data_IF_899563117628
#
_entry.id   IF_899563117628
#
_cell.length_a   1.000
_cell.length_b   1.000
_cell.length_c   1.000
_cell.angle_alpha   90.00
_cell.angle_beta   90.00
_cell.angle_gamma   90.00
#
_symmetry.space_group_name_H-M   'P 1'
#
loop_
_entity.id
_entity.type
_entity.pdbx_description
1 polymer ?
#
# COMPACT_ATOMS: atom_id res chain seq x y z
N UNK A 1 -9.09 -40.82 -21.21
CA UNK A 1 -9.18 -40.41 -19.93
C UNK A 1 -8.19 -38.73 -20.38
N UNK A 2 -8.97 -37.88 -21.12
CA UNK A 2 -8.18 -36.42 -20.99
C UNK A 2 -7.98 -35.95 -19.37
N UNK A 3 -7.32 -36.12 -19.00
CA UNK A 3 -6.76 -35.18 -17.57
C UNK A 3 -6.47 -33.81 -17.83
N UNK A 4 -7.03 -33.10 -18.90
CA UNK A 4 -6.95 -31.78 -19.05
C UNK A 4 -7.54 -30.73 -18.38
N UNK A 5 -7.73 -31.07 -16.89
CA UNK A 5 -9.00 -30.28 -16.20
C UNK A 5 -8.49 -29.78 -14.92
N UNK A 6 -7.25 -29.69 -14.58
CA UNK A 6 -6.43 -28.93 -13.44
C UNK A 6 -5.35 -27.46 -13.77
N UNK A 7 -4.84 -27.42 -14.55
CA UNK A 7 -3.91 -26.61 -14.36
C UNK A 7 -4.55 -24.71 -14.35
N UNK A 8 -4.55 -24.06 -13.35
CA UNK A 8 -4.40 -23.00 -12.73
C UNK A 8 -2.91 -22.02 -13.10
N UNK A 9 -3.25 -21.23 -13.25
CA UNK A 9 -1.86 -20.41 -13.59
C UNK A 9 -1.33 -20.58 -12.80
N UNK A 10 0.33 -20.55 -12.71
CA UNK A 10 1.09 -20.73 -11.70
C UNK A 10 2.21 -19.72 -11.35
N UNK A 11 2.86 -19.17 -10.40
CA UNK A 11 3.81 -18.05 -9.66
C UNK A 11 4.71 -18.81 -9.35
N UNK A 12 6.56 -18.27 -9.65
CA UNK A 12 7.27 -18.32 -8.60
C UNK A 12 7.23 -17.38 -7.87
N UNK A 13 7.74 -17.40 -6.90
CA UNK A 13 8.06 -16.69 -5.93
C UNK A 13 9.92 -16.10 -5.06
N UNK A 14 9.82 -15.54 -5.38
CA UNK A 14 11.25 -14.74 -4.63
C UNK A 14 11.33 -13.61 -4.34
N UNK A 15 12.64 -13.72 -3.63
CA UNK A 15 12.62 -11.92 -2.61
C UNK A 15 14.21 -11.07 -3.18
N UNK A 16 14.06 -9.96 -3.39
CA UNK A 16 14.54 -9.23 -2.79
C UNK A 16 15.68 -8.60 -1.45
N UNK A 17 16.76 -9.00 -1.23
CA UNK A 17 17.38 -9.24 -0.02
C UNK A 17 18.75 -8.32 -0.14
N UNK A 18 18.79 -7.68 1.07
CA UNK A 18 20.18 -6.60 1.22
C UNK A 18 21.06 -7.70 2.38
N UNK A 19 22.05 -8.13 2.34
CA UNK A 19 23.14 -9.22 2.87
C UNK A 19 24.10 -9.56 2.63
N UNK A 20 25.07 -10.75 3.16
CA UNK A 20 25.86 -11.36 2.72
C UNK A 20 25.44 -12.49 2.39
N UNK A 21 25.75 -13.11 0.95
CA UNK A 21 25.23 -13.68 -0.15
C UNK A 21 24.52 -14.94 0.79
N UNK A 22 25.48 -15.95 1.65
CA UNK A 22 25.20 -17.20 1.97
C UNK A 22 23.71 -16.72 3.18
N UNK A 23 23.66 -15.87 3.63
CA UNK A 23 22.48 -15.25 4.22
C UNK A 23 21.05 -14.82 3.81
N UNK A 24 21.56 -14.63 2.56
CA UNK A 24 20.12 -14.49 1.59
C UNK A 24 19.27 -15.86 1.31
N UNK A 25 20.50 -16.57 0.57
CA UNK A 25 20.32 -17.77 0.67
C UNK A 25 19.16 -18.55 1.65
N UNK A 26 19.77 -18.61 2.76
CA UNK A 26 19.66 -19.39 4.32
C UNK A 26 17.86 -18.27 4.36
N UNK A 27 17.83 -17.30 4.38
CA UNK A 27 16.63 -16.58 4.34
C UNK A 27 15.06 -16.88 3.12
N UNK A 28 16.21 -16.89 2.00
CA UNK A 28 14.96 -17.41 0.97
C UNK A 28 14.69 -18.73 1.57
N UNK A 29 14.84 -19.84 2.11
CA UNK A 29 14.89 -20.83 2.27
C UNK A 29 13.84 -21.15 3.10
N UNK A 30 14.11 -19.61 4.48
CA UNK A 30 13.35 -19.78 5.13
C UNK A 30 12.01 -19.55 5.24
N UNK A 31 11.50 -18.98 4.38
CA UNK A 31 10.52 -18.57 3.63
C UNK A 31 9.53 -19.51 3.00
N UNK A 32 10.01 -20.77 2.43
CA UNK A 32 9.35 -21.85 2.61
C UNK A 32 8.17 -22.43 3.27
N UNK A 33 7.20 -22.60 3.00
CA UNK A 33 5.69 -22.67 3.55
C UNK A 33 5.29 -24.00 2.99
N UNK A 34 4.27 -24.53 3.75
CA UNK A 34 3.55 -25.73 3.21
C UNK A 34 2.57 -24.95 1.54
N UNK A 35 2.43 -25.67 0.98
CA UNK A 35 1.70 -25.58 -0.42
C UNK A 35 2.47 -24.85 -1.20
N UNK A 36 3.74 -24.48 -0.86
CA UNK A 36 4.81 -24.07 -1.76
C UNK A 36 5.97 -25.17 -2.07
N UNK A 37 5.62 -25.14 -4.00
CA UNK A 37 6.62 -26.46 -4.32
C UNK A 37 8.47 -25.92 -4.28
N UNK A 38 8.90 -26.37 -3.84
CA UNK A 38 10.42 -26.14 -3.98
C UNK A 38 11.62 -26.67 -5.03
N UNK A 39 11.11 -25.82 -6.40
CA UNK A 39 11.77 -26.02 -6.99
C UNK A 39 12.50 -24.72 -7.73
N UNK A 40 13.44 -24.89 -8.56
CA UNK A 40 14.10 -23.93 -9.55
C UNK A 40 13.06 -23.56 -11.04
N UNK A 41 12.99 -22.50 -11.42
CA UNK A 41 12.49 -22.13 -13.29
C UNK A 41 13.58 -23.42 -14.31
N UNK A 42 12.97 -23.71 -14.98
CA UNK A 42 13.72 -24.35 -16.22
C UNK A 42 13.74 -23.75 -17.41
N UNK A 43 14.05 -22.67 -17.68
CA UNK A 43 14.26 -21.80 -19.05
C UNK A 43 13.52 -20.59 -18.83
N UNK A 44 13.41 -19.87 -19.87
CA UNK A 44 12.86 -18.37 -19.49
C UNK A 44 13.89 -17.44 -19.20
N UNK A 45 13.59 -15.90 -18.31
CA UNK A 45 14.36 -15.11 -17.91
C UNK A 45 14.20 -15.92 -16.06
N UNK A 46 15.61 -15.18 -15.55
CA UNK A 46 16.05 -16.11 -14.82
C UNK A 46 15.12 -14.99 -13.33
N UNK A 47 14.24 -15.68 -12.24
CA UNK A 47 13.80 -14.86 -11.25
C UNK A 47 14.56 -13.89 -10.70
N UNK A 48 13.97 -12.67 -10.74
CA UNK A 48 14.65 -11.35 -9.83
C UNK A 48 14.47 -11.70 -8.54
N UNK A 49 15.79 -11.54 -7.83
CA UNK A 49 16.27 -11.77 -6.56
C UNK A 49 16.38 -13.40 -6.47
N UNK A 50 16.04 -13.58 -4.79
CA UNK A 50 16.45 -15.30 -4.33
C UNK A 50 15.00 -15.57 -4.59
N UNK A 51 15.41 -17.34 -5.20
CA UNK A 51 13.93 -18.13 -5.35
C UNK A 51 13.65 -18.42 -4.19
N UNK A 52 12.63 -18.50 -3.93
CA UNK A 52 11.75 -19.43 -2.72
C UNK A 52 10.98 -20.57 -3.42
N UNK A 53 10.07 -20.42 -4.10
CA UNK A 53 9.85 -21.75 -4.65
C UNK A 53 8.32 -21.39 -5.68
N UNK A 54 7.34 -22.07 -5.70
CA UNK A 54 6.30 -22.08 -6.67
C UNK A 54 4.99 -22.32 -6.47
N UNK A 55 4.30 -21.59 -6.54
CA UNK A 55 2.78 -21.55 -5.90
C UNK A 55 1.63 -21.90 -7.13
N UNK A 56 0.56 -22.16 -6.84
CA UNK A 56 -0.68 -22.42 -7.70
C UNK A 56 -1.73 -21.52 -7.41
N UNK A 57 -2.12 -20.80 -8.59
CA UNK A 57 -3.13 -19.44 -8.61
C UNK A 57 -2.47 -18.31 -7.78
N UNK A 58 -3.11 -17.00 -8.20
CA UNK A 58 -2.48 -16.24 -7.88
C UNK A 58 -2.99 -15.31 -5.65
N UNK A 59 -3.62 -16.28 -5.39
CA UNK A 59 -4.32 -16.19 -4.23
C UNK A 59 -3.20 -17.09 -3.20
N UNK A 60 -2.73 -18.07 -3.48
CA UNK A 60 -1.56 -18.50 -3.00
C UNK A 60 -0.64 -17.67 -2.66
N UNK A 61 -0.17 -16.98 -3.59
CA UNK A 61 1.35 -16.17 -3.80
C UNK A 61 0.81 -14.87 -2.97
N UNK A 62 -1.06 -14.34 -2.87
CA UNK A 62 -0.90 -13.21 -2.02
C UNK A 62 -0.93 -13.53 -0.52
N UNK A 63 -1.59 -14.58 -0.30
CA UNK A 63 -1.36 -15.42 0.77
C UNK A 63 -0.10 -15.50 1.77
N UNK A 64 0.70 -15.95 0.69
CA UNK A 64 2.63 -15.97 0.89
C UNK A 64 2.63 -14.49 1.18
N UNK A 65 2.50 -13.59 0.58
CA UNK A 65 2.88 -12.10 0.86
C UNK A 65 2.06 -11.88 2.20
N UNK A 66 1.51 -11.92 2.41
CA UNK A 66 0.52 -11.40 3.66
C UNK A 66 1.16 -11.89 5.02
N UNK A 67 1.74 -13.57 4.91
CA UNK A 67 2.34 -13.96 6.13
C UNK A 67 3.45 -13.94 6.14
N UNK A 68 4.32 -13.36 5.04
CA UNK A 68 5.72 -12.88 5.55
C UNK A 68 6.13 -11.38 5.38
N UNK A 69 4.98 -10.72 4.79
CA UNK A 69 5.13 -8.97 4.79
C UNK A 69 5.64 -8.22 6.17
N UNK A 70 4.99 -8.97 6.94
CA UNK A 70 5.15 -8.49 8.60
C UNK A 70 4.96 -9.42 9.26
N UNK A 71 6.27 -9.71 10.09
CA UNK A 71 6.30 -10.77 11.49
C UNK A 71 5.22 -10.51 12.05
N UNK A 72 5.61 -11.21 13.27
CA UNK A 72 4.45 -11.37 14.48
C UNK A 72 5.25 -10.17 15.44
N UNK A 73 4.22 -8.90 15.67
CA UNK A 73 4.76 -7.87 16.65
C UNK A 73 5.45 -8.67 18.16
N UNK A 74 6.52 -8.45 18.89
CA UNK A 74 7.38 -8.76 19.78
C UNK A 74 6.55 -8.75 20.93
N UNK A 75 6.61 -10.18 21.90
CA UNK A 75 6.10 -10.18 22.94
C UNK A 75 6.26 -9.26 24.35
N UNK A 76 7.49 -8.29 23.90
CA UNK A 76 7.78 -7.19 24.91
C UNK A 76 7.92 -5.79 23.97
N UNK A 77 6.51 -5.03 24.55
CA UNK A 77 6.76 -3.78 24.51
C UNK A 77 6.40 -2.98 23.13
N UNK A 78 5.29 -3.04 22.62
CA UNK A 78 5.16 -2.22 21.46
C UNK A 78 6.15 -1.85 20.35
N UNK A 79 6.65 -3.21 20.11
CA UNK A 79 7.35 -3.18 18.95
C UNK A 79 6.65 -3.31 17.55
N UNK A 80 6.86 -2.45 16.81
CA UNK A 80 6.08 -2.95 15.50
C UNK A 80 6.69 -3.95 14.38
N UNK A 81 5.85 -4.36 13.88
CA UNK A 81 6.22 -5.54 13.24
C UNK A 81 6.80 -4.78 12.00
N UNK A 82 8.41 -5.76 11.84
CA UNK A 82 8.99 -5.29 11.00
C UNK A 82 8.67 -5.60 9.17
N UNK A 83 9.46 -5.15 8.35
CA UNK A 83 8.61 -5.45 6.86
C UNK A 83 9.47 -6.45 6.43
N UNK A 84 9.28 -7.87 5.75
CA UNK A 84 9.89 -8.71 6.02
C UNK A 84 10.35 -10.08 7.09
N UNK A 85 9.48 -9.03 8.44
CA UNK A 85 9.33 -10.27 9.81
C UNK A 85 10.53 -10.47 10.16
N UNK A 86 10.86 -11.49 10.95
CA UNK A 86 12.33 -11.74 11.47
C UNK A 86 13.40 -12.14 10.56
N UNK A 87 13.58 -11.86 9.54
CA UNK A 87 14.65 -11.82 8.11
C UNK A 87 15.94 -11.22 9.06
N UNK A 88 15.78 -10.05 9.50
CA UNK A 88 16.63 -8.57 9.87
C UNK A 88 17.54 -9.81 11.13
N UNK A 89 16.35 -10.02 12.16
CA UNK A 89 16.98 -10.37 13.14
C UNK A 89 17.78 -11.97 13.11
N UNK A 90 16.90 -12.87 12.13
CA UNK A 90 17.39 -13.97 12.36
C UNK A 90 18.48 -14.25 11.17
N UNK A 91 18.72 -13.80 9.99
CA UNK A 91 19.58 -14.11 8.60
C UNK A 91 20.23 -12.59 8.81
N UNK A 92 20.52 -11.49 9.50
CA UNK A 92 21.07 -10.31 9.27
C UNK A 92 20.94 -9.80 7.75
N UNK A 93 19.82 -9.82 7.49
CA UNK A 93 19.34 -9.18 5.84
C UNK A 93 18.34 -8.31 5.31
N UNK A 94 18.16 -7.45 4.83
CA UNK A 94 16.50 -5.97 4.72
C UNK A 94 16.33 -6.76 3.88
N UNK A 95 14.91 -7.06 3.59
CA UNK A 95 13.89 -7.20 2.65
C UNK A 95 13.35 -6.15 1.91
N UNK A 96 13.61 -6.32 0.44
CA UNK A 96 13.32 -4.76 -0.14
C UNK A 96 12.38 -5.15 -1.41
N UNK A 97 11.77 -6.28 -1.38
CA UNK A 97 10.48 -6.76 -1.74
C UNK A 97 10.27 -8.36 -2.12
N UNK A 98 9.08 -8.48 -2.17
CA UNK A 98 8.72 -9.62 -2.60
C UNK A 98 8.39 -9.23 -3.86
N UNK A 99 8.99 -10.89 -4.66
CA UNK A 99 8.44 -10.65 -6.40
C UNK A 99 7.34 -12.01 -7.00
N UNK A 100 6.63 -11.76 -7.49
CA UNK A 100 6.01 -13.37 -8.35
C UNK A 100 6.03 -12.87 -8.87
N UNK A 101 6.35 -13.45 -10.17
CA UNK A 101 6.78 -14.01 -11.60
C UNK A 101 5.73 -15.15 -11.96
N UNK A 102 4.95 -14.09 -12.98
CA UNK A 102 4.03 -15.88 -13.50
C UNK A 102 4.62 -16.65 -14.32
N UNK A 103 4.64 -18.28 -14.35
CA UNK A 103 5.19 -19.36 -14.33
C UNK A 103 4.22 -19.47 -16.22
N UNK A 104 5.32 -20.00 -16.56
CA UNK A 104 5.33 -20.60 -18.02
C UNK A 104 4.99 -21.67 -18.12
N UNK A 105 3.64 -22.10 -18.94
CA UNK A 105 2.83 -23.41 -18.95
C UNK A 105 4.57 -24.86 -18.97
N UNK A 106 5.33 -24.71 -19.54
CA UNK A 106 6.82 -25.56 -19.49
C UNK A 106 7.63 -25.19 -17.75
N UNK A 107 6.92 -24.75 -17.51
CA UNK A 107 8.06 -24.34 -15.77
C UNK A 107 9.44 -23.80 -15.71
N UNK A 108 8.92 -22.59 -17.50
CA UNK A 108 9.72 -21.00 -16.99
C UNK A 108 9.23 -20.26 -16.08
N UNK A 109 9.93 -18.87 -16.51
CA UNK A 109 9.26 -17.96 -16.19
C UNK A 109 8.43 -17.51 -17.34
N UNK A 110 7.29 -16.83 -17.48
CA UNK A 110 6.68 -16.35 -18.86
C UNK A 110 7.71 -14.62 -18.82
N UNK A 111 7.39 -14.33 -20.08
CA UNK A 111 8.38 -12.89 -20.63
C UNK A 111 7.47 -11.95 -20.36
N UNK A 112 8.25 -10.81 -20.26
CA UNK A 112 7.48 -9.29 -19.72
C UNK A 112 6.72 -8.97 -20.62
N UNK A 113 5.38 -8.90 -20.28
CA UNK A 113 4.38 -8.29 -20.84
C UNK A 113 2.88 -9.39 -20.58
N UNK A 114 3.17 -9.93 -19.98
CA UNK A 114 1.37 -11.29 -19.87
C UNK A 114 1.22 -10.87 -18.13
N UNK A 115 -0.07 -11.13 -18.04
CA UNK A 115 -0.66 -9.55 -17.18
C UNK A 115 -0.81 -10.73 -16.00
N UNK A 116 -0.62 -9.70 -14.84
CA UNK A 116 -1.52 -9.73 -13.63
C UNK A 116 -2.61 -9.22 -13.85
N UNK A 117 -3.90 -9.81 -12.85
CA UNK A 117 -5.45 -8.67 -13.03
C UNK A 117 -5.26 -8.04 -12.79
N UNK A 118 -5.55 -6.62 -13.43
CA UNK A 118 -5.81 -5.27 -13.17
C UNK A 118 -6.06 -5.13 -11.45
N UNK A 119 -5.60 -3.89 -10.91
CA UNK A 119 -5.62 -3.75 -9.48
C UNK A 119 -7.04 -3.75 -9.26
N UNK A 120 -7.61 -3.30 -9.44
CA UNK A 120 -9.41 -3.15 -9.56
C UNK A 120 -9.95 -4.31 -9.72
N UNK A 121 -8.79 -5.24 -10.17
CA UNK A 121 -9.76 -6.98 -10.34
C UNK A 121 -8.94 -7.59 -9.49
N UNK A 122 -8.13 -7.01 -8.79
CA UNK A 122 -7.44 -8.19 -7.74
C UNK A 122 -8.20 -8.78 -6.80
N UNK A 123 -8.52 -9.62 -6.69
CA UNK A 123 -9.67 -10.11 -5.25
C UNK A 123 -8.64 -10.92 -4.41
N UNK A 124 -8.43 -9.58 -3.42
CA UNK A 124 -7.50 -10.29 -2.10
C UNK A 124 -8.33 -11.53 -1.29
N UNK A 125 -7.33 -12.56 -1.26
CA UNK A 125 -7.89 -13.96 -0.76
C UNK A 125 -8.67 -13.24 0.14
N UNK A 126 -9.41 -14.36 0.69
CA UNK A 126 -10.48 -14.85 1.97
C UNK A 126 -9.29 -14.74 3.48
N UNK A 127 -10.17 -13.37 4.28
CA UNK A 127 -9.28 -13.65 5.67
C UNK A 127 -8.38 -12.71 5.25
N UNK A 128 -7.69 -12.38 4.35
CA UNK A 128 -6.92 -11.24 4.13
C UNK A 128 -6.69 -9.65 4.52
N UNK A 129 -6.93 -9.28 5.60
CA UNK A 129 -7.07 -7.88 5.70
C UNK A 129 -6.07 -6.83 5.29
N UNK A 130 -6.24 -6.79 3.87
CA UNK A 130 -5.83 -5.60 2.95
C UNK A 130 -7.05 -4.67 2.18
N UNK A 131 -6.73 -3.67 2.12
CA UNK A 131 -7.79 -2.78 1.77
C UNK A 131 -7.40 -1.76 0.55
N UNK A 132 -7.89 -2.03 -0.15
CA UNK A 132 -7.09 -0.77 -1.38
C UNK A 132 -7.04 0.47 -1.01
N UNK A 133 -6.35 0.76 -1.51
CA UNK A 133 -5.61 2.62 -0.93
C UNK A 133 -4.92 3.23 -1.83
N UNK A 134 -5.26 4.85 -1.53
CA UNK A 134 -4.31 5.32 -2.61
C UNK A 134 -3.48 6.43 -1.48
N UNK A 135 -1.96 6.75 -2.41
CA UNK A 135 -1.25 7.57 -1.97
C UNK A 135 -1.38 9.16 -2.46
N UNK A 136 -1.25 10.11 -1.72
CA UNK A 136 -1.75 11.72 -1.02
C UNK A 136 -0.64 12.11 -2.04
N UNK A 137 0.43 11.56 -2.32
CA UNK A 137 1.54 11.86 -3.14
C UNK A 137 1.99 11.26 -4.16
N UNK A 138 2.65 11.95 -5.19
CA UNK A 138 3.33 11.59 -6.36
C UNK A 138 4.42 10.68 -5.09
N UNK A 139 5.49 11.09 -4.30
CA UNK A 139 6.72 10.55 -4.55
C UNK A 139 6.35 10.22 -2.59
N UNK A 140 6.26 8.91 -1.68
CA UNK A 140 5.54 9.01 -0.52
C UNK A 140 7.13 7.64 0.33
N UNK A 141 7.84 8.49 0.85
CA UNK A 141 8.71 7.20 1.47
C UNK A 141 7.85 6.74 2.66
N UNK A 142 8.67 4.97 2.14
CA UNK A 142 8.00 4.36 2.73
C UNK A 142 8.99 3.84 3.93
N UNK A 143 8.51 3.39 4.99
CA UNK A 143 9.57 3.08 6.23
C UNK A 143 9.62 1.84 6.44
N UNK A 144 10.64 1.71 7.62
CA UNK A 144 11.27 0.28 8.30
C UNK A 144 10.18 -0.19 9.24
N UNK A 145 10.18 0.60 10.09
CA UNK A 145 9.42 0.90 11.41
C UNK A 145 8.98 2.37 11.89
N UNK A 146 7.85 2.62 12.21
CA UNK A 146 7.32 3.53 12.44
C UNK A 146 8.53 4.36 13.52
N UNK A 147 8.90 5.55 14.24
CA UNK A 147 10.15 5.96 14.78
C UNK A 147 9.51 6.87 16.06
N UNK A 148 8.57 6.96 17.70
CA UNK A 148 7.83 7.77 18.07
C UNK A 148 9.01 9.11 18.58
N UNK A 149 10.68 8.95 18.33
CA UNK A 149 11.17 9.84 18.80
C UNK A 149 12.27 10.34 17.34
N UNK A 150 12.20 9.62 16.14
CA UNK A 150 12.68 10.39 15.04
C UNK A 150 11.80 10.86 13.90
N UNK A 151 11.90 11.93 13.73
CA UNK A 151 11.37 12.94 12.32
C UNK A 151 11.15 11.76 11.14
N UNK A 152 10.11 11.38 10.53
CA UNK A 152 9.87 10.25 9.53
C UNK A 152 11.24 10.69 8.42
N UNK A 153 11.60 11.88 8.19
CA UNK A 153 13.00 12.70 7.13
C UNK A 153 13.96 11.97 7.50
N UNK A 154 14.19 11.81 8.91
CA UNK A 154 15.51 11.11 9.46
C UNK A 154 15.99 9.70 9.49
N UNK A 155 14.74 9.05 9.18
CA UNK A 155 14.90 7.23 9.23
C UNK A 155 15.10 6.95 8.02
N UNK A 156 16.01 5.51 8.07
CA UNK A 156 15.97 5.07 6.34
C UNK A 156 14.65 4.91 5.66
N UNK A 157 14.49 4.87 4.27
CA UNK A 157 13.31 5.10 3.38
C UNK A 157 13.29 4.42 1.90
N UNK A 158 12.74 3.30 1.68
CA UNK A 158 12.21 3.40 0.24
C UNK A 158 11.29 4.20 0.16
N UNK A 159 12.13 4.86 -1.18
CA UNK A 159 10.75 5.86 -2.23
C UNK A 159 9.91 5.50 -2.89
N UNK A 160 8.78 5.10 -2.20
CA UNK A 160 7.31 4.08 -4.17
C UNK A 160 7.19 5.70 -4.71
N UNK A 161 7.05 5.66 -5.67
CA UNK A 161 6.30 6.66 -6.60
C UNK A 161 4.67 6.23 -6.85
N UNK A 162 4.19 7.12 -7.10
CA UNK A 162 2.82 6.93 -7.69
C UNK A 162 2.95 7.10 -9.28
N UNK A 163 2.81 6.47 -10.29
CA UNK A 163 2.71 6.50 -11.44
C UNK A 163 1.62 7.52 -12.00
N UNK A 164 1.76 8.75 -12.40
CA UNK A 164 0.80 9.65 -13.12
C UNK A 164 0.02 8.69 -13.97
N UNK A 165 -0.98 8.65 -14.32
CA UNK A 165 -1.34 7.95 -15.20
C UNK A 165 -1.76 9.52 -16.08
N UNK A 166 -0.86 9.04 -17.51
CA UNK A 166 -0.67 10.20 -17.87
C UNK A 166 -2.11 9.92 -19.24
N UNK A 167 -3.22 11.16 -19.19
CA UNK A 167 -4.53 10.43 -20.30
C UNK A 167 -3.88 10.72 -21.74
N UNK A 168 -2.98 9.94 -21.80
CA UNK A 168 -2.45 10.30 -23.48
C UNK A 168 -3.48 8.62 -23.95
N UNK A 169 -4.25 8.91 -25.54
CA UNK A 169 -5.07 8.15 -26.01
C UNK A 169 -3.91 6.58 -26.11
N UNK A 170 -3.69 6.18 -25.45
CA UNK A 170 -2.76 4.46 -25.41
C UNK A 170 -3.15 4.04 -26.52
N UNK A 171 -2.31 3.39 -27.41
CA UNK A 171 -2.55 2.69 -28.27
C UNK A 171 -2.50 1.08 -27.96
N UNK A 172 -3.33 0.13 -28.44
CA UNK A 172 -3.33 -1.27 -27.62
C UNK A 172 -2.12 -2.00 -27.12
N UNK A 173 -0.94 -1.98 -27.86
CA UNK A 173 0.15 -2.47 -27.41
C UNK A 173 0.79 -1.03 -26.25
N UNK A 174 0.56 -0.04 -25.97
CA UNK A 174 0.99 0.67 -24.69
C UNK A 174 -0.55 0.43 -23.67
N UNK A 175 -1.39 -0.17 -23.89
CA UNK A 175 -2.34 -0.49 -23.02
C UNK A 175 -2.00 -1.60 -22.38
N UNK A 176 -1.24 -2.67 -23.15
CA UNK A 176 -1.30 -3.92 -23.16
C UNK A 176 0.82 -3.51 -22.25
N UNK A 177 1.76 -2.93 -22.54
CA UNK A 177 2.53 -2.14 -21.62
C UNK A 177 2.04 -1.85 -20.33
N UNK A 178 0.96 -0.57 -20.32
CA UNK A 178 0.59 -0.17 -19.57
C UNK A 178 -0.28 -1.07 -18.23
N UNK A 179 -0.61 -2.31 -18.78
CA UNK A 179 -1.03 -2.88 -17.65
C UNK A 179 -0.02 -3.63 -16.63
N UNK A 180 1.35 -3.57 -16.91
CA UNK A 180 2.99 -4.33 -16.20
C UNK A 180 2.68 -2.82 -15.44
N UNK A 181 2.18 -1.85 -15.53
CA UNK A 181 3.07 -0.92 -14.83
C UNK A 181 2.14 -0.25 -13.83
N UNK A 182 0.94 -0.70 -13.90
CA UNK A 182 0.17 -0.17 -12.96
C UNK A 182 0.54 -0.43 -11.30
N UNK A 183 0.61 0.80 -10.69
CA UNK A 183 0.72 0.90 -9.12
C UNK A 183 -0.18 0.51 -8.82
N UNK A 184 -0.43 -0.35 -7.17
CA UNK A 184 -1.70 -0.72 -6.52
C UNK A 184 -1.28 -0.50 -4.87
N UNK A 185 -2.17 0.28 -4.14
CA UNK A 185 -1.84 0.07 -2.80
C UNK A 185 -2.67 -0.44 -2.09
N UNK A 186 -2.16 -1.22 -1.03
CA UNK A 186 -3.65 -1.61 -0.14
C UNK A 186 -2.34 -0.94 1.15
N UNK A 187 -3.48 -0.80 2.26
CA UNK A 187 -3.14 -0.65 3.75
C UNK A 187 -3.82 -1.89 4.32
N UNK A 188 -3.12 -2.38 5.53
CA UNK A 188 -3.80 -3.18 6.40
C UNK A 188 -4.78 -2.77 7.45
N UNK A 189 -5.88 -3.86 8.04
CA UNK A 189 -7.12 -3.18 8.42
C UNK A 189 -6.72 -2.64 10.08
N UNK A 190 -5.70 -2.91 10.44
CA UNK A 190 -4.81 -2.52 11.49
C UNK A 190 -4.23 -1.18 11.28
N UNK A 191 -4.66 -0.10 12.50
CA UNK A 191 -3.98 0.93 12.46
C UNK A 191 -3.25 0.96 13.77
N UNK A 192 -1.78 1.62 13.51
CA UNK A 192 -1.22 1.29 15.20
C UNK A 192 -0.42 3.33 15.25
N UNK A 193 -0.91 3.18 16.43
CA UNK A 193 -0.27 4.26 17.29
C UNK A 193 1.44 4.46 17.49
N UNK A 194 2.02 5.26 17.07
CA UNK A 194 3.56 5.52 17.71
C UNK A 194 3.97 6.43 18.73
N UNK A 195 3.41 6.20 19.87
CA UNK A 195 3.54 7.25 21.10
C UNK A 195 5.12 7.49 21.47
N UNK A 196 5.49 8.41 21.66
CA UNK A 196 6.40 8.96 22.80
C UNK A 196 6.60 7.46 24.09
N UNK A 197 7.46 7.92 24.96
CA UNK A 197 7.92 7.51 25.88
C UNK A 197 6.83 7.36 27.24
N UNK A 198 6.44 8.99 26.95
CA UNK A 198 5.26 9.45 28.17
C UNK A 198 3.64 8.62 27.88
N UNK A 199 3.42 8.29 26.89
CA UNK A 199 1.96 8.33 25.91
C UNK A 199 1.12 9.45 25.40
N UNK A 200 2.12 10.50 25.93
CA UNK A 200 1.42 11.63 25.09
C UNK A 200 1.51 12.22 23.83
N UNK A 201 2.75 11.96 23.34
CA UNK A 201 2.39 12.59 21.67
C UNK A 201 2.59 11.00 20.92
N UNK A 202 1.55 11.14 20.14
CA UNK A 202 1.09 10.11 19.32
C UNK A 202 0.82 10.10 17.86
N UNK A 203 1.45 9.63 16.75
CA UNK A 203 1.88 9.40 15.66
C UNK A 203 0.72 8.53 15.21
N UNK A 204 -0.41 8.68 14.25
CA UNK A 204 -1.01 8.01 13.46
C UNK A 204 -0.32 7.19 12.14
N UNK A 205 0.08 5.72 12.40
CA UNK A 205 0.38 4.73 11.14
C UNK A 205 -0.26 3.83 10.49
N UNK A 206 -0.08 3.65 9.20
CA UNK A 206 -0.63 2.06 8.73
C UNK A 206 0.80 1.67 7.81
N UNK A 207 0.26 0.19 7.94
CA UNK A 207 1.60 -0.90 6.96
C UNK A 207 0.76 -0.63 6.30
N UNK A 208 1.48 -0.98 4.83
CA UNK A 208 1.27 -0.94 3.69
C UNK A 208 1.88 -1.97 2.57
N UNK A 209 1.25 -2.41 1.32
CA UNK A 209 2.08 -2.96 0.37
C UNK A 209 1.64 -2.39 -0.65
N UNK A 210 2.35 -1.92 -1.20
CA UNK A 210 2.55 -1.43 -2.62
C UNK A 210 3.11 -2.43 -3.95
N UNK A 211 2.87 -2.90 -4.96
CA UNK A 211 2.94 -3.22 -6.04
C UNK A 211 3.64 -2.45 -6.88
N UNK A 212 4.63 -2.59 -7.81
CA UNK A 212 5.05 -1.80 -8.94
C UNK A 212 5.03 -2.99 -9.90
N UNK A 213 4.79 -3.57 -11.01
CA UNK A 213 4.71 -4.54 -11.83
C UNK A 213 4.71 -6.13 -10.90
N UNK A 214 5.66 -7.14 -10.87
CA UNK A 214 5.74 -7.82 -10.16
C UNK A 214 6.41 -7.88 -8.79
N UNK A 215 6.63 -6.64 -8.41
CA UNK A 215 7.89 -6.27 -7.07
C UNK A 215 6.52 -5.49 -6.11
N UNK A 216 6.37 -6.34 -4.71
CA UNK A 216 5.58 -5.95 -3.77
C UNK A 216 6.34 -5.19 -2.63
N UNK A 217 6.76 -3.93 -2.57
CA UNK A 217 7.39 -3.31 -1.61
C UNK A 217 6.41 -2.99 -0.16
N UNK A 218 7.09 -3.65 1.12
CA UNK A 218 5.79 -3.63 2.50
C UNK A 218 6.62 -2.87 3.25
N UNK A 219 6.11 -2.05 3.93
CA UNK A 219 6.56 -0.93 5.01
C UNK A 219 5.53 -0.17 5.92
N UNK A 220 5.98 0.76 6.29
CA UNK A 220 5.09 1.73 7.52
C UNK A 220 4.87 3.60 6.64
N UNK A 221 3.65 3.33 6.45
CA UNK A 221 3.35 5.17 6.09
C UNK A 221 2.60 6.19 7.55
N UNK A 222 2.85 6.65 8.01
CA UNK A 222 1.89 7.82 8.62
C UNK A 222 0.39 7.93 7.70
N UNK A 223 -0.09 7.38 8.42
CA UNK A 223 -1.75 7.39 7.85
C UNK A 223 -2.41 8.67 6.82
N UNK A 224 -2.26 9.96 7.07
CA UNK A 224 -2.47 11.04 5.77
C UNK A 224 -1.77 10.95 4.43
N UNK A 225 -0.65 9.78 4.55
CA UNK A 225 0.10 9.63 3.42
C UNK A 225 -0.58 8.63 2.65
N UNK A 226 -1.52 7.51 3.20
CA UNK A 226 -2.16 6.65 2.35
C UNK A 226 -3.50 6.15 2.56
N UNK A 227 -4.72 6.51 2.15
CA UNK A 227 -6.27 6.69 2.14
C UNK A 227 -6.45 6.04 1.64
N UNK A 228 -7.26 4.83 2.03
CA UNK A 228 -8.27 3.87 2.40
C UNK A 228 -9.38 4.32 0.70
N UNK A 229 -9.67 3.26 -0.01
CA UNK A 229 -10.51 3.85 -1.30
C UNK A 229 -11.92 4.06 -0.78
N UNK A 230 -12.43 3.76 0.57
CA UNK A 230 -13.73 3.58 0.79
C UNK A 230 -13.91 4.84 1.99
N UNK A 231 -12.58 5.41 2.60
CA UNK A 231 -12.94 6.87 2.86
C UNK A 231 -12.89 8.21 2.38
N UNK A 232 -12.75 7.81 0.73
CA UNK A 232 -13.15 8.83 0.24
C UNK A 232 -14.57 9.57 -0.07
N UNK A 233 -14.92 10.71 -0.30
CA UNK A 233 -16.52 11.28 -0.48
C UNK A 233 -16.32 11.90 -1.74
N UNK A 234 -16.60 11.46 -2.57
CA UNK A 234 -16.88 12.25 -4.02
C UNK A 234 -18.06 13.07 -4.14
N UNK A 235 -17.44 14.47 -4.50
CA UNK A 235 -18.19 15.83 -5.35
C UNK A 235 -18.46 15.58 -7.06
N UNK A 236 -19.29 14.51 -7.40
CA UNK A 236 -19.34 14.32 -9.05
C UNK A 236 -19.18 15.59 -9.85
N UNK A 237 -20.36 16.66 -9.18
CA UNK A 237 -20.17 18.15 -10.34
C UNK A 237 -19.09 18.54 -10.20
N UNK A 238 -17.89 18.51 -9.47
CA UNK A 238 -16.30 19.14 -9.50
C UNK A 238 -15.88 18.28 -9.36
N UNK A 239 -15.99 17.10 -9.70
CA UNK A 239 -14.60 16.26 -9.87
C UNK A 239 -13.27 16.12 -8.75
N UNK A 240 -13.79 16.59 -7.61
CA UNK A 240 -13.49 16.52 -6.45
C UNK A 240 -13.88 15.67 -5.16
N UNK A 241 -12.85 14.89 -4.64
CA UNK A 241 -13.00 14.17 -3.82
C UNK A 241 -12.05 14.25 -2.16
N UNK A 242 -13.02 14.14 -1.25
CA UNK A 242 -12.53 14.36 0.19
C UNK A 242 -12.21 13.30 1.31
N UNK A 243 -11.16 13.47 1.98
CA UNK A 243 -11.19 12.97 3.10
C UNK A 243 -10.26 13.23 4.25
N UNK A 244 -10.82 12.95 5.38
CA UNK A 244 -10.60 13.16 6.80
C UNK A 244 -9.88 12.22 7.44
N UNK A 245 -8.69 12.46 7.71
CA UNK A 245 -7.79 11.60 8.71
C UNK A 245 -7.20 12.35 9.70
N UNK A 246 -7.44 11.17 11.07
CA UNK A 246 -6.13 11.13 12.66
C UNK A 246 -4.80 11.50 11.53
N UNK A 247 -4.30 12.69 11.97
CA UNK A 247 -2.61 12.07 11.98
C UNK A 247 -1.66 12.60 13.06
N UNK A 248 -2.04 13.20 14.54
CA UNK A 248 -1.30 13.59 15.53
C UNK A 248 -1.97 13.72 16.74
N UNK A 249 -1.53 13.14 17.82
CA UNK A 249 -2.59 13.32 19.23
C UNK A 249 -1.33 13.81 20.07
N UNK A 250 -1.47 14.89 20.88
CA UNK A 250 -0.88 15.13 21.98
C UNK A 250 -1.81 15.33 23.08
N UNK A 251 -1.06 15.17 24.66
CA UNK A 251 -2.03 15.54 26.00
C UNK A 251 -2.97 16.44 25.75
N UNK A 252 -4.26 16.21 25.21
CA UNK A 252 -5.82 17.49 25.61
C UNK A 252 -5.83 17.65 24.09
N UNK A 253 -5.21 17.45 22.51
CA UNK A 253 -5.75 17.42 21.41
C UNK A 253 -5.19 16.31 20.70
N UNK A 254 -6.03 16.13 19.27
CA UNK A 254 -6.21 15.75 18.66
C UNK A 254 -5.67 16.43 17.02
N UNK A 255 -5.21 16.14 16.87
CA UNK A 255 -4.52 16.72 15.24
C UNK A 255 -5.25 16.12 13.81
N UNK A 256 -5.99 16.56 12.76
CA UNK A 256 -6.82 15.92 11.67
C UNK A 256 -6.47 16.25 10.40
N UNK A 257 -5.93 16.17 9.32
CA UNK A 257 -5.70 16.57 7.91
C UNK A 257 -7.18 16.13 7.47
N UNK A 258 -7.80 17.09 6.48
CA UNK A 258 -8.52 17.48 5.36
C UNK A 258 -7.73 17.48 4.30
N UNK A 259 -8.06 16.33 3.28
CA UNK A 259 -7.16 16.31 2.05
C UNK A 259 -8.21 16.42 0.66
N UNK A 260 -8.20 17.02 -0.04
CA UNK A 260 -8.52 17.48 -1.71
C UNK A 260 -8.20 17.29 -2.98
N UNK A 261 -8.70 15.62 -3.15
CA UNK A 261 -8.19 15.73 -4.33
C UNK A 261 -8.79 15.72 -5.73
N UNK A 262 -8.11 16.39 -6.77
CA UNK A 262 -8.89 16.81 -7.88
C UNK A 262 -8.70 16.01 -8.88
N UNK A 263 -9.79 15.34 -9.96
CA UNK A 263 -9.91 14.34 -10.78
C UNK A 263 -8.83 13.49 -10.13
N UNK A 264 -7.56 12.91 -10.69
CA UNK A 264 -6.65 11.55 -10.67
C UNK A 264 -5.36 12.36 -10.24
N UNK A 265 -5.20 13.90 -9.81
CA UNK A 265 -4.08 14.38 -9.58
C UNK A 265 -3.55 14.05 -8.39
N UNK A 266 -2.51 13.88 -8.19
CA UNK A 266 -1.52 13.66 -7.01
C UNK A 266 -1.36 14.66 -6.23
N UNK A 267 -1.12 15.48 -5.11
CA UNK A 267 -0.54 16.32 -4.56
C UNK A 267 -1.84 17.70 -4.14
N UNK A 268 -3.02 16.77 -4.02
CA UNK A 268 -4.32 17.37 -3.31
C UNK A 268 -4.19 18.55 -2.19
N UNK A 269 -5.01 19.63 -1.93
CA UNK A 269 -5.32 20.23 -1.03
C UNK A 269 -4.79 19.77 0.50
N UNK A 270 -4.37 20.20 1.20
CA UNK A 270 -4.52 19.89 2.88
C UNK A 270 -4.56 21.00 3.52
N UNK A 271 -5.52 20.39 4.76
CA UNK A 271 -5.99 21.73 5.55
C UNK A 271 -6.19 20.87 7.06
N UNK A 272 -4.97 21.41 8.28
CA UNK A 272 -4.77 20.39 9.23
C UNK A 272 -5.85 21.58 10.09
N UNK A 273 -6.31 20.88 11.47
CA UNK A 273 -7.04 21.09 12.51
C UNK A 273 -6.74 20.66 13.59
N UNK A 274 -7.05 21.16 14.73
CA UNK A 274 -6.95 20.38 16.40
C UNK A 274 -8.07 20.53 16.93
N UNK A 275 -8.28 19.97 17.70
CA UNK A 275 -9.52 19.51 18.73
C UNK A 275 -9.48 19.55 19.52
N UNK A 276 -9.71 20.04 21.05
CA UNK A 276 -9.94 19.44 22.18
C UNK A 276 -9.73 17.97 22.66
N UNK A 277 -9.35 16.93 22.93
CA UNK A 277 -9.43 15.71 23.52
C UNK A 277 -9.05 15.28 24.60
N UNK A 278 -10.00 14.44 25.08
CA UNK A 278 -9.65 13.98 26.75
C UNK A 278 -10.15 12.59 26.32
N UNK A 279 -9.28 11.57 26.29
CA UNK A 279 -9.01 10.51 26.23
C UNK A 279 -7.82 9.36 25.98
N UNK A 280 -7.50 8.66 25.63
CA UNK A 280 -6.39 7.35 25.26
C UNK A 280 -7.09 6.96 24.09
N UNK A 281 -8.25 7.11 23.31
CA UNK A 281 -8.30 7.22 21.92
C UNK A 281 -8.81 7.97 21.14
N UNK A 282 -8.77 7.75 19.48
CA UNK A 282 -9.07 9.21 18.33
C UNK A 282 -10.31 9.76 18.85
N UNK A 283 -10.52 10.70 18.67
CA UNK A 283 -12.09 11.21 18.16
C UNK A 283 -12.23 10.61 17.14
N UNK A 284 -13.55 10.64 16.92
CA UNK A 284 -14.39 9.91 15.67
C UNK A 284 -14.07 11.34 15.00
N UNK A 285 -14.15 11.24 13.58
CA UNK A 285 -13.87 12.31 12.69
C UNK A 285 -14.78 12.02 11.38
N UNK A 286 -15.47 12.21 11.05
CA UNK A 286 -16.91 12.56 9.93
C UNK A 286 -17.02 13.64 8.98
N UNK A 287 -16.97 13.42 7.76
CA UNK A 287 -17.70 14.47 6.76
C UNK A 287 -18.22 13.78 6.07
N UNK A 288 -19.18 15.55 5.55
CA UNK A 288 -20.41 15.26 4.90
C UNK A 288 -20.22 16.62 3.99
N UNK A 289 -20.75 16.28 2.66
CA UNK A 289 -20.79 17.27 2.13
C UNK A 289 -22.52 17.28 1.32
N UNK A 290 -23.14 18.20 1.96
CA UNK A 290 -24.50 18.49 1.32
C UNK A 290 -24.05 20.04 0.71
N UNK A 291 -24.93 19.44 -0.34
CA UNK A 291 -25.06 20.02 -1.52
C UNK A 291 -23.67 20.44 -1.95
N UNK A 292 -23.76 22.32 -1.60
CA UNK A 292 -21.82 22.68 -1.80
C UNK A 292 -21.41 23.33 -0.82
N UNK A 293 -21.80 22.95 0.19
CA UNK A 293 -21.22 22.93 1.70
C UNK A 293 -20.08 21.43 2.14
N UNK A 294 -18.77 21.67 2.28
CA UNK A 294 -18.02 20.75 3.05
C UNK A 294 -18.61 20.76 3.93
N UNK A 295 -18.70 19.76 5.34
CA UNK A 295 -18.55 20.02 6.83
C UNK A 295 -17.79 18.91 7.04
N UNK A 296 -16.82 19.51 8.20
CA UNK A 296 -16.10 18.10 9.20
C UNK A 296 -16.57 18.52 9.85
N UNK A 297 -16.74 16.78 10.96
CA UNK A 297 -16.74 16.84 12.28
C UNK A 297 -16.18 15.88 13.05
N UNK A 298 -15.50 16.58 14.32
CA UNK A 298 -14.24 15.63 15.39
C UNK A 298 -15.13 15.69 16.14
N UNK A 299 -15.42 14.35 16.89
CA UNK A 299 -16.13 13.92 18.19
C UNK A 299 -17.49 14.48 18.04
N UNK A 300 -18.27 14.81 17.16
CA UNK A 300 -19.97 15.27 16.70
C UNK A 300 -19.45 16.92 16.55
N UNK A 301 -18.53 17.72 17.16
CA UNK A 301 -18.22 19.16 16.73
C UNK A 301 -17.97 19.31 15.08
N UNK A 302 -18.60 20.33 14.28
CA UNK A 302 -18.33 21.03 13.59
C UNK A 302 -17.02 21.85 13.80
N UNK A 303 -15.66 21.61 12.76
CA UNK A 303 -14.63 21.92 13.20
C UNK A 303 -14.42 22.95 11.64
N UNK A 304 -14.71 22.70 10.69
CA UNK A 304 -14.56 22.95 9.25
C UNK A 304 -15.81 22.90 8.63
N UNK A 305 -15.61 23.97 8.23
CA UNK A 305 -16.88 24.33 7.06
C UNK A 305 -16.38 25.16 5.70
N UNK A 306 -16.80 24.12 4.72
CA UNK A 306 -15.91 25.44 3.28
C UNK A 306 -17.67 25.65 2.30
N UNK A 307 -18.01 26.61 1.72
CA UNK A 307 -18.61 26.38 0.81
C UNK A 307 -17.80 26.24 -0.46
N UNK A 308 -18.07 25.40 -1.43
CA UNK A 308 -17.16 24.80 -2.78
C UNK A 308 -17.05 25.94 -4.24
N UNK A 309 -18.56 26.91 -3.69
CA UNK A 309 -19.05 27.50 -4.69
C UNK A 309 -19.19 27.26 -5.41
N UNK A 310 -19.59 28.09 -6.79
CA UNK A 310 -19.85 27.23 -8.30
C UNK A 310 -18.50 26.98 -9.18
N UNK A 311 -18.23 25.53 -9.13
CA UNK A 311 -17.25 25.30 -9.81
C UNK A 311 -16.51 25.93 -11.24
N UNK A 312 -15.66 25.83 -12.19
CA UNK A 312 -14.84 26.68 -13.61
C UNK A 312 -16.55 26.42 -14.30
N UNK A 313 -16.11 27.60 -15.09
CA UNK A 313 -17.65 26.92 -16.29
C UNK A 313 -16.94 25.78 -17.02
N UNK A 314 -17.79 24.99 -17.59
CA UNK A 314 -17.40 23.47 -18.07
C UNK A 314 -16.89 24.43 -19.31
N UNK A 315 -15.75 24.70 -19.76
CA UNK A 315 -14.83 24.97 -20.95
C UNK A 315 -15.15 24.22 -22.25
N UNK A 316 -16.89 25.10 -22.70
CA UNK A 316 -16.71 23.98 -24.31
C UNK A 316 -15.33 24.67 -25.22
N UNK A 317 -14.69 23.03 -25.26
CA UNK A 317 -14.12 23.05 -26.50
C UNK A 317 -14.53 23.77 -27.57
N UNK A 318 -14.35 25.36 -28.15
CA UNK A 318 -14.26 25.58 -29.55
C UNK A 318 -13.13 25.75 -29.99
N UNK A 319 -12.53 24.66 -30.81
CA UNK A 319 -11.39 24.85 -31.75
C UNK A 319 -12.03 26.04 -32.69
N UNK A 320 -10.58 26.33 -32.95
CA UNK A 320 -10.41 26.81 -34.64
C UNK A 320 -10.11 25.80 -35.74
#
# INVERSE_FOLDING_TARGET
MDDSGLAGPQFWLSVELIGPRGAQLDAAESLLAEGIEAALPRGGQPLAGEPVGRVRGLDAALRWIDANAFGDAGTEGAAFKAPGGALLSAHDVVMTAFVVTAASPNGGTLTPGQRWPRSERMALPEGVDWRPAELTLSRTPLFAAPSPTLPPAAERYLVVEARERQPAALTPEEVAAADSSEQAVWIRGERVEACDASGVDCLHWVQVIVRNGDRFQVGWLPAHLAIPKSAWTLDAARGRRYAVVPAHRESGRASFVLIERRGDALGGRRLGFEVPHAGADWPEASLALLADTLTVHVGGRLVHREDLGEGPPSAVLRQP
#
